data_IF_786334442042
#
_entry.id   IF_786334442042
#
_cell.length_a   1.000
_cell.length_b   1.000
_cell.length_c   1.000
_cell.angle_alpha   90.00
_cell.angle_beta   90.00
_cell.angle_gamma   90.00
#
_symmetry.space_group_name_H-M   'P 1'
#
loop_
_entity.id
_entity.type
_entity.pdbx_description
1 polymer ?
#
# COMPACT_ATOMS: atom_id res chain seq x y z
N UNK A 1 -11.77 -58.04 19.66
CA UNK A 1 -12.32 -58.77 18.56
C UNK A 1 -11.37 -57.18 17.66
N UNK A 2 -10.77 -58.01 16.99
CA UNK A 2 -9.87 -57.99 15.67
C UNK A 2 -10.99 -57.47 14.31
N UNK A 3 -10.56 -56.24 13.93
CA UNK A 3 -10.89 -56.24 12.29
C UNK A 3 -9.49 -55.25 12.09
N UNK A 4 -8.65 -55.86 11.19
CA UNK A 4 -7.73 -55.15 10.36
C UNK A 4 -8.64 -54.89 9.03
N UNK A 5 -8.29 -54.14 8.39
CA UNK A 5 -8.33 -54.02 6.70
C UNK A 5 -6.98 -53.45 6.32
N UNK A 6 -6.01 -53.99 5.37
CA UNK A 6 -4.97 -53.60 4.90
C UNK A 6 -5.71 -52.42 3.45
N UNK A 7 -5.22 -51.45 3.23
CA UNK A 7 -4.62 -51.01 2.02
C UNK A 7 -4.05 -50.30 1.46
N UNK A 8 -2.79 -51.01 1.01
CA UNK A 8 -1.93 -50.04 0.51
C UNK A 8 -2.07 -49.59 -0.73
N UNK A 9 -1.72 -48.52 -1.64
CA UNK A 9 -1.91 -47.99 -2.65
C UNK A 9 -0.66 -46.30 -2.59
N UNK A 10 0.66 -46.89 -2.83
CA UNK A 10 1.40 -45.74 -3.65
C UNK A 10 0.98 -45.23 -4.49
N UNK A 11 1.39 -43.89 -3.91
CA UNK A 11 1.03 -42.51 -4.66
C UNK A 11 1.05 -41.38 -4.70
N UNK A 12 2.59 -41.15 -4.81
CA UNK A 12 2.58 -39.53 -5.82
C UNK A 12 2.50 -38.32 -4.87
N UNK A 13 3.42 -37.40 -4.34
CA UNK A 13 3.77 -36.31 -4.27
C UNK A 13 2.80 -34.91 -4.13
N UNK A 14 3.14 -34.50 -3.16
CA UNK A 14 3.00 -32.65 -3.61
C UNK A 14 1.43 -32.14 -2.68
N UNK A 15 1.18 -31.12 -1.82
CA UNK A 15 1.93 -30.07 -1.78
C UNK A 15 2.17 -29.82 0.23
N UNK A 16 3.38 -29.39 0.44
CA UNK A 16 3.60 -28.30 0.96
C UNK A 16 2.28 -27.34 1.38
N UNK A 17 2.46 -27.33 2.70
CA UNK A 17 1.74 -26.47 3.98
C UNK A 17 1.92 -25.60 3.65
N UNK A 18 0.74 -24.50 3.42
CA UNK A 18 0.79 -23.53 3.48
C UNK A 18 1.19 -22.75 4.78
N UNK A 19 1.92 -22.62 5.15
CA UNK A 19 3.11 -21.56 6.37
C UNK A 19 2.52 -20.03 5.61
N UNK A 20 1.44 -19.96 6.35
CA UNK A 20 1.08 -18.02 6.37
C UNK A 20 1.81 -17.87 7.20
N UNK A 21 3.25 -17.15 5.79
CA UNK A 21 3.92 -16.22 6.30
C UNK A 21 3.19 -15.13 6.56
N UNK A 22 3.22 -14.92 7.82
CA UNK A 22 2.77 -13.42 8.73
C UNK A 22 4.22 -12.42 7.66
N UNK A 23 3.65 -12.38 6.43
CA UNK A 23 3.94 -10.76 6.22
C UNK A 23 4.58 -9.61 7.16
N UNK A 24 5.19 -10.22 7.70
CA UNK A 24 6.10 -8.99 8.36
C UNK A 24 6.67 -7.79 7.74
N UNK A 25 5.75 -7.56 6.85
CA UNK A 25 6.59 -6.48 6.05
C UNK A 25 7.26 -5.16 7.01
N UNK A 26 8.40 -5.92 7.35
CA UNK A 26 9.52 -4.75 7.46
C UNK A 26 9.22 -3.24 7.22
N UNK A 27 9.35 -2.69 8.71
CA UNK A 27 8.78 -1.06 9.02
C UNK A 27 10.50 -0.41 8.46
N UNK A 28 11.26 -1.60 7.84
CA UNK A 28 12.84 -0.83 7.07
C UNK A 28 12.45 -0.28 6.14
N UNK A 29 11.25 -0.35 5.28
CA UNK A 29 11.07 -0.34 3.92
C UNK A 29 10.82 1.24 3.47
N UNK A 30 10.49 2.27 4.39
CA UNK A 30 10.04 3.81 4.27
C UNK A 30 11.55 4.71 3.75
N UNK A 31 12.65 3.58 3.84
CA UNK A 31 13.76 4.61 3.55
C UNK A 31 14.55 4.10 1.79
N UNK A 32 13.09 3.81 1.15
CA UNK A 32 13.43 4.12 -0.44
C UNK A 32 13.34 5.46 -0.43
N UNK A 33 13.94 6.01 -0.81
CA UNK A 33 14.44 7.55 -1.24
C UNK A 33 13.63 7.88 -2.47
N UNK A 34 12.22 7.74 -2.80
CA UNK A 34 11.47 7.98 -3.72
C UNK A 34 11.80 9.72 -3.58
N UNK A 35 12.27 10.11 -4.30
CA UNK A 35 12.60 11.93 -4.59
C UNK A 35 11.33 12.40 -5.59
N UNK A 36 10.46 12.69 -5.28
CA UNK A 36 9.13 13.81 -5.68
C UNK A 36 10.03 14.87 -6.08
N UNK A 37 9.42 15.02 -7.93
CA UNK A 37 10.07 16.01 -8.33
C UNK A 37 8.69 17.45 -7.78
N UNK A 38 9.60 18.43 -7.34
CA UNK A 38 8.62 19.34 -6.98
C UNK A 38 7.55 20.16 -7.64
N UNK A 39 8.45 19.88 -9.25
CA UNK A 39 7.28 20.85 -10.28
C UNK A 39 5.92 19.90 -10.65
N UNK A 40 6.35 18.55 -10.43
CA UNK A 40 5.36 17.46 -10.58
C UNK A 40 4.30 17.46 -9.33
N UNK A 41 4.51 17.55 -8.27
CA UNK A 41 3.69 17.54 -7.38
C UNK A 41 2.95 18.83 -7.37
N UNK A 42 3.26 20.04 -7.81
CA UNK A 42 2.38 21.75 -7.75
C UNK A 42 1.66 21.01 -9.17
N UNK A 43 2.32 20.69 -9.86
CA UNK A 43 1.27 20.14 -11.45
C UNK A 43 0.11 19.69 -11.27
N UNK A 44 -0.21 18.60 -10.32
CA UNK A 44 -0.93 17.65 -10.07
C UNK A 44 -2.20 18.16 -8.54
N UNK A 45 -1.62 19.78 -8.35
CA UNK A 45 -2.68 20.16 -7.05
C UNK A 45 -1.91 19.74 -6.16
N UNK A 46 -0.76 19.30 -5.70
CA UNK A 46 -0.25 19.30 -4.67
C UNK A 46 0.79 20.08 -3.86
N UNK A 47 0.40 20.83 -2.66
CA UNK A 47 1.49 22.09 -1.79
C UNK A 47 2.87 21.42 -1.51
N UNK A 48 2.95 20.29 -1.10
CA UNK A 48 4.15 19.39 -0.92
C UNK A 48 4.48 18.50 -1.22
N UNK A 49 5.49 17.99 -1.47
CA UNK A 49 6.16 16.66 -1.54
C UNK A 49 6.33 15.46 -0.09
N UNK A 50 5.69 16.44 0.79
CA UNK A 50 5.15 15.27 2.18
C UNK A 50 3.84 14.99 1.88
N UNK A 51 2.65 15.59 0.72
CA UNK A 51 1.08 15.42 0.55
C UNK A 51 1.57 14.08 -0.26
N UNK A 52 2.63 14.05 -1.56
CA UNK A 52 2.69 12.84 -2.28
C UNK A 52 3.44 11.67 -1.17
N UNK A 53 4.33 12.33 -1.06
CA UNK A 53 4.87 10.62 0.18
C UNK A 53 3.64 10.41 1.26
N UNK A 54 2.91 10.86 1.27
CA UNK A 54 1.65 10.44 2.16
C UNK A 54 1.08 9.47 1.62
N UNK A 55 0.84 10.16 0.31
CA UNK A 55 -0.66 9.29 -0.69
C UNK A 55 0.27 8.20 -0.96
N UNK A 56 1.71 7.94 -0.86
CA UNK A 56 2.34 6.88 -1.54
C UNK A 56 2.30 5.61 -0.13
N UNK A 57 2.41 6.40 1.24
CA UNK A 57 2.55 5.38 2.10
C UNK A 57 1.22 4.86 2.23
N UNK A 58 -0.12 5.92 2.12
CA UNK A 58 -1.51 5.05 1.64
C UNK A 58 -1.71 4.06 1.05
N UNK A 59 -0.90 3.97 -0.13
CA UNK A 59 -0.83 3.36 -1.37
C UNK A 59 0.01 1.93 -1.04
N UNK A 60 1.26 1.73 -0.38
CA UNK A 60 1.59 0.48 -0.08
C UNK A 60 1.27 0.30 0.75
N UNK A 61 0.21 0.76 1.99
CA UNK A 61 -0.36 0.19 3.71
C UNK A 61 -1.48 0.32 3.52
N UNK A 62 -2.68 0.69 2.98
CA UNK A 62 -3.78 0.46 1.95
C UNK A 62 -4.30 0.92 3.75
N UNK A 63 -5.55 0.61 4.12
CA UNK A 63 -6.51 1.31 5.62
C UNK A 63 -5.93 1.21 6.08
N UNK A 64 -5.14 2.85 6.54
CA UNK A 64 -4.46 2.99 7.35
C UNK A 64 -4.67 3.62 8.52
N UNK A 65 -4.77 3.20 9.92
CA UNK A 65 -5.49 4.09 11.26
C UNK A 65 -4.80 5.54 11.29
N UNK A 66 -5.64 6.06 11.68
CA UNK A 66 -5.10 7.81 11.96
C UNK A 66 -4.22 7.79 12.84
N UNK A 67 -3.91 7.09 13.80
CA UNK A 67 -2.98 7.03 14.98
C UNK A 67 -1.54 6.80 14.00
N UNK A 68 -1.60 5.69 13.33
CA UNK A 68 -0.41 5.39 12.82
C UNK A 68 0.14 6.08 11.67
N UNK A 69 -0.60 7.17 10.91
CA UNK A 69 -0.67 8.37 10.24
C UNK A 69 -0.12 9.52 10.81
N UNK A 70 -0.61 9.87 11.85
CA UNK A 70 0.20 11.03 12.99
C UNK A 70 1.47 11.06 13.58
N UNK A 71 1.65 9.67 13.81
CA UNK A 71 3.56 9.18 13.94
C UNK A 71 3.89 9.66 12.62
N UNK A 72 3.49 9.86 11.64
CA UNK A 72 4.85 9.50 10.09
C UNK A 72 4.59 11.27 9.72
N UNK A 73 3.55 11.91 9.73
CA UNK A 73 2.72 12.68 8.65
C UNK A 73 2.10 13.62 9.69
N UNK A 74 1.63 14.70 9.64
CA UNK A 74 1.07 15.84 10.14
C UNK A 74 -0.41 15.80 9.68
N UNK A 75 -1.58 15.59 10.70
CA UNK A 75 -2.86 15.04 10.13
C UNK A 75 -3.40 16.17 9.51
N UNK A 76 -3.16 17.57 9.54
CA UNK A 76 -3.72 18.43 9.08
C UNK A 76 -3.39 18.53 7.48
N UNK A 77 -2.31 17.82 6.77
CA UNK A 77 -2.11 17.79 5.55
C UNK A 77 -2.57 16.24 5.06
N UNK A 78 -2.95 15.57 5.67
CA UNK A 78 -3.76 14.19 5.36
C UNK A 78 -5.31 14.71 5.38
N UNK A 79 -5.63 15.59 6.43
CA UNK A 79 -7.03 15.77 6.22
C UNK A 79 -7.37 16.90 5.08
N UNK A 80 -6.57 17.92 4.33
CA UNK A 80 -6.09 18.37 3.06
C UNK A 80 -6.71 17.74 2.14
N UNK A 81 -5.50 15.90 1.86
CA UNK A 81 -5.88 15.27 1.43
C UNK A 81 -7.43 14.48 0.84
N UNK A 82 -7.69 14.49 2.37
CA UNK A 82 -9.43 14.08 1.91
C UNK A 82 -10.17 15.18 1.81
N UNK A 83 -10.09 16.53 1.94
CA UNK A 83 -10.58 17.29 1.44
C UNK A 83 -10.40 17.61 -0.40
N UNK A 84 -9.51 17.10 -0.84
CA UNK A 84 -9.41 17.07 -2.04
C UNK A 84 -9.98 16.34 -3.02
N UNK A 85 -10.63 15.28 -2.24
CA UNK A 85 -10.82 13.85 -2.48
C UNK A 85 -9.87 12.88 -2.95
N UNK A 86 -8.86 12.58 -2.53
CA UNK A 86 -7.32 12.20 -3.03
C UNK A 86 -7.53 10.95 -2.03
N UNK A 87 -8.07 11.23 -0.66
CA UNK A 87 -7.49 10.18 0.28
C UNK A 87 -9.15 10.16 0.82
N UNK A 88 -9.79 8.63 1.40
CA UNK A 88 -11.40 8.94 2.02
C UNK A 88 -10.83 8.10 3.21
N UNK A 89 -11.93 9.16 4.29
CA UNK A 89 -11.57 8.59 5.36
C UNK A 89 -12.69 7.59 6.00
N UNK A 90 -12.72 6.54 6.73
CA UNK A 90 -13.76 5.34 6.85
C UNK A 90 -13.38 5.01 8.01
N UNK A 91 -14.31 6.06 8.97
CA UNK A 91 -13.99 6.04 10.57
C UNK A 91 -13.25 6.71 10.85
N UNK A 92 -12.12 5.36 11.68
CA UNK A 92 -10.72 5.93 12.20
C UNK A 92 -9.42 5.61 11.18
N UNK A 93 -9.91 4.78 9.81
CA UNK A 93 -8.73 4.73 8.72
C UNK A 93 -8.86 6.13 7.74
N UNK A 94 -7.80 5.63 7.13
CA UNK A 94 -7.64 6.88 5.78
C UNK A 94 -7.09 5.75 4.45
N UNK A 95 -7.63 5.82 3.67
CA UNK A 95 -7.53 4.84 2.98
C UNK A 95 -7.39 6.30 0.99
N UNK A 96 -6.36 5.21 0.37
CA UNK A 96 -5.92 6.18 -0.78
C UNK A 96 -7.69 6.28 -2.26
N UNK A 97 -7.66 7.02 -2.60
CA UNK A 97 -8.86 6.87 -3.37
C UNK A 97 -8.15 6.60 -4.57
N UNK A 98 -9.20 6.63 -6.15
CA UNK A 98 -8.75 6.06 -7.34
C UNK A 98 -7.99 7.13 -7.78
N UNK A 99 -8.99 8.81 -7.04
CA UNK A 99 -8.21 10.21 -7.97
C UNK A 99 -7.39 10.50 -7.08
N UNK A 100 -7.01 10.44 -6.01
CA UNK A 100 -5.42 9.55 -4.88
C UNK A 100 -4.45 8.97 -5.59
N UNK A 101 -4.78 7.83 -6.19
CA UNK A 101 -3.60 7.04 -7.03
C UNK A 101 -3.14 7.36 -7.83
N UNK A 102 -4.09 8.19 -9.20
CA UNK A 102 -3.95 9.11 -10.66
C UNK A 102 -3.28 10.13 -10.15
N UNK A 103 -3.25 10.59 -9.25
CA UNK A 103 -2.38 11.99 -8.96
C UNK A 103 -0.87 11.16 -8.36
N UNK A 104 -0.75 10.31 -7.10
CA UNK A 104 0.36 9.33 -7.31
C UNK A 104 0.92 9.03 -8.33
N UNK A 105 0.58 8.52 -8.90
CA UNK A 105 1.21 7.69 -10.48
C UNK A 105 1.92 9.19 -11.45
N UNK A 106 1.01 10.30 -11.43
CA UNK A 106 1.43 11.54 -12.44
C UNK A 106 2.62 11.99 -11.40
N UNK A 107 2.75 12.20 -10.14
CA UNK A 107 3.95 12.70 -8.85
C UNK A 107 5.19 11.99 -9.37
N UNK A 108 4.82 10.46 -9.61
CA UNK A 108 6.10 9.28 -10.09
C UNK A 108 6.20 9.51 -11.16
N UNK A 109 5.81 9.74 -12.16
CA UNK A 109 5.82 10.03 -13.42
C UNK A 109 5.83 8.72 -14.53
N UNK A 110 5.84 9.14 -16.05
CA UNK A 110 5.92 7.65 -16.53
C UNK A 110 7.08 6.54 -16.50
N UNK A 111 8.27 6.37 -15.35
CA UNK A 111 8.96 5.85 -15.40
C UNK A 111 8.20 4.76 -14.66
N UNK A 112 7.06 4.46 -13.93
CA UNK A 112 6.16 3.39 -13.80
C UNK A 112 5.06 3.11 -15.02
N UNK A 113 5.23 3.69 -15.66
CA UNK A 113 3.98 3.38 -16.88
C UNK A 113 4.58 3.25 -18.60
N UNK A 114 5.58 2.79 -18.22
CA UNK A 114 6.21 2.21 -19.83
C UNK A 114 6.43 0.74 -19.70
N UNK A 115 4.79 -0.48 -19.52
CA UNK A 115 4.90 -1.71 -19.47
C UNK A 115 3.69 -1.64 -20.50
N UNK A 116 2.87 -1.07 -21.14
CA UNK A 116 2.17 -1.51 -21.85
C UNK A 116 1.73 -1.08 -23.28
N UNK A 117 2.86 -1.91 -24.14
CA UNK A 117 2.85 -1.45 -25.90
C UNK A 117 2.92 -3.17 -26.25
#
# INVERSE_FOLDING_TARGET
>A
MFCRTNEERTGTKQNVGERKESGGMNENNLTQDIRFNPYRVRRFGLSSTQEAKALLYLERHGDTPRKALSRVFDLRLVERLAALGLVAQRGDTYCLTESGKAVLQGCLGEEHGRGVA
#
